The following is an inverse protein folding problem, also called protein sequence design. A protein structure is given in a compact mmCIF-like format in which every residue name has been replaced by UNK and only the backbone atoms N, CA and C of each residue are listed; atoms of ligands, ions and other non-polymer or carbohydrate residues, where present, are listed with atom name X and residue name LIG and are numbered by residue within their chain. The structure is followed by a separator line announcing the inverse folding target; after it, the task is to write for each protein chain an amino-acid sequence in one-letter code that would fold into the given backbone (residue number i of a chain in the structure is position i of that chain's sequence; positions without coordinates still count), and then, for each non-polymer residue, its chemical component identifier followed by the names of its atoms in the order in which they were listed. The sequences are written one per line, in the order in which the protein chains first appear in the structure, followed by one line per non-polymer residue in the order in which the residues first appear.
data_IF_476932784035
#
_entry.id   IF_476932784035
#
_cell.length_a   1.000
_cell.length_b   1.000
_cell.length_c   1.000
_cell.angle_alpha   90.00
_cell.angle_beta   90.00
_cell.angle_gamma   90.00
#
_symmetry.space_group_name_H-M   'P 1'
#
loop_
_entity.id
_entity.type
_entity.pdbx_description
1 polymer ?
#
# COMPACT_ATOMS: atom_id res chain seq x y z
N UNK A 1 -2.24 0.45 3.53
CA UNK A 1 -3.00 0.57 2.02
C UNK A 1 -2.44 1.74 1.51
N UNK A 2 -3.18 3.09 1.68
CA UNK A 2 -2.44 3.92 0.92
C UNK A 2 -1.22 4.33 0.82
N UNK A 3 -0.30 4.18 1.81
CA UNK A 3 1.18 3.90 2.06
C UNK A 3 2.16 3.31 0.66
N UNK A 4 1.51 2.01 0.49
CA UNK A 4 1.61 1.19 -0.13
C UNK A 4 1.84 1.91 -1.77
N UNK A 5 0.51 2.12 -1.84
CA UNK A 5 0.22 3.13 -3.40
C UNK A 5 1.15 4.28 -3.55
N UNK A 6 1.71 5.28 -2.40
CA UNK A 6 2.79 5.97 -2.70
C UNK A 6 4.20 5.64 -2.61
N UNK A 7 4.45 4.31 -2.39
CA UNK A 7 5.61 3.80 -2.31
C UNK A 7 5.97 3.45 -3.81
N UNK A 8 4.89 3.26 -4.48
CA UNK A 8 4.66 2.54 -5.72
C UNK A 8 4.75 3.60 -6.65
N UNK A 9 3.91 4.84 -6.53
CA UNK A 9 4.19 6.21 -7.36
C UNK A 9 2.54 5.84 -8.16
N UNK A 10 1.72 5.24 -7.27
CA UNK A 10 0.63 4.72 -8.13
C UNK A 10 -0.29 6.03 -8.25
N UNK A 11 -0.14 7.42 -7.97
CA UNK A 11 -0.88 8.61 -8.08
C UNK A 11 -0.06 9.31 -8.88
N UNK A 12 -0.99 10.31 -10.28
CA UNK A 12 -0.27 11.36 -10.99
C UNK A 12 0.41 12.35 -9.85
N UNK A 13 -0.06 12.23 -8.83
CA UNK A 13 0.11 13.29 -8.20
C UNK A 13 1.73 13.18 -7.81
N UNK A 14 2.80 13.68 -7.29
CA UNK A 14 3.67 14.11 -7.19
C UNK A 14 4.21 14.09 -5.36
N UNK A 15 3.28 13.14 -4.89
CA UNK A 15 3.35 12.34 -3.58
C UNK A 15 4.32 11.35 -3.38
N UNK A 16 5.55 11.89 -2.70
CA UNK A 16 6.90 10.73 -2.90
C UNK A 16 6.83 10.21 -1.62
N UNK A 17 6.22 10.35 -0.25
CA UNK A 17 6.49 10.36 0.37
C UNK A 17 4.94 10.03 1.76
N UNK A 18 4.60 9.41 2.71
CA UNK A 18 4.02 9.43 3.70
C UNK A 18 3.58 11.33 4.36
N UNK A 19 4.64 12.27 4.46
CA UNK A 19 5.12 12.99 4.92
C UNK A 19 4.32 14.25 3.96
N UNK A 20 4.52 14.32 2.53
CA UNK A 20 3.92 14.75 1.85
C UNK A 20 2.65 14.74 2.18
N UNK A 21 1.75 13.64 2.44
CA UNK A 21 0.49 13.82 2.92
C UNK A 21 -0.02 14.85 3.28
N UNK A 22 0.79 14.72 4.60
CA UNK A 22 0.57 15.90 5.91
C UNK A 22 0.83 17.37 5.51
N UNK A 23 1.75 17.72 4.35
CA UNK A 23 1.72 19.01 3.90
C UNK A 23 0.59 19.63 3.06
N UNK A 24 -0.01 18.19 2.63
CA UNK A 24 -1.40 18.47 1.80
C UNK A 24 -1.88 19.63 2.42
N UNK A 25 -2.52 21.21 2.04
CA UNK A 25 -3.96 21.87 2.09
C UNK A 25 -5.11 21.34 1.67
N UNK A 26 -5.81 20.96 2.48
CA UNK A 26 -7.46 21.14 2.03
C UNK A 26 -7.81 22.41 2.04
N UNK A 27 -8.46 22.39 0.90
CA UNK A 27 -9.57 23.40 0.34
C UNK A 27 -10.70 23.64 1.50
N UNK A 28 -11.09 24.80 2.62
CA UNK A 28 -11.87 24.39 3.27
C UNK A 28 -13.84 24.03 3.09
N UNK A 29 -13.70 24.28 1.98
CA UNK A 29 -14.99 23.26 1.48
C UNK A 29 -15.04 22.15 0.96
N UNK A 30 -13.87 21.08 0.62
CA UNK A 30 -13.35 20.07 0.50
C UNK A 30 -13.20 19.04 1.78
N UNK A 31 -13.74 17.88 2.35
CA UNK A 31 -13.23 17.23 3.19
C UNK A 31 -12.15 15.98 2.77
N UNK A 32 -12.19 15.83 1.39
CA UNK A 32 -11.17 14.88 0.71
C UNK A 32 -10.61 15.44 -0.13
N UNK A 33 -9.51 14.68 -0.68
CA UNK A 33 -8.64 14.91 -1.90
C UNK A 33 -8.71 13.76 -2.72
N UNK A 34 -8.88 13.66 -4.09
CA UNK A 34 -8.81 12.90 -4.95
C UNK A 34 -7.63 12.95 -5.90
N UNK A 35 -7.19 11.81 -5.93
CA UNK A 35 -5.77 11.63 -6.83
C UNK A 35 -6.31 10.87 -7.91
N UNK A 36 -5.69 11.24 -8.97
CA UNK A 36 -6.18 10.49 -10.43
C UNK A 36 -4.63 9.39 -10.59
N UNK A 37 -5.17 7.87 -10.83
CA UNK A 37 -3.96 6.79 -11.04
C UNK A 37 -3.02 7.34 -12.05
N UNK A 38 -1.98 6.88 -11.76
CA UNK A 38 -1.46 7.15 -12.53
C UNK A 38 -1.44 5.41 -13.97
N UNK A 39 -1.46 5.82 -15.46
CA UNK A 39 -1.51 4.96 -16.15
C UNK A 39 -1.13 3.63 -15.99
N UNK A 40 0.01 3.61 -15.98
CA UNK A 40 1.15 2.52 -16.02
C UNK A 40 1.15 1.99 -14.62
N UNK A 41 0.40 1.78 -13.77
CA UNK A 41 0.30 0.94 -12.61
C UNK A 41 -1.45 0.23 -12.52
N UNK A 42 -2.19 0.75 -13.50
CA UNK A 42 -3.39 0.14 -13.38
C UNK A 42 -3.61 -1.52 -13.39
N UNK A 43 -2.82 -2.02 -14.27
CA UNK A 43 -2.78 -3.77 -14.18
C UNK A 43 -1.78 -4.35 -13.02
N UNK A 44 -0.95 -2.91 -12.27
CA UNK A 44 -0.26 -3.44 -11.42
C UNK A 44 -1.09 -3.99 -10.23
N UNK A 45 -0.70 -5.11 -9.70
CA UNK A 45 -1.75 -5.38 -7.97
C UNK A 45 -0.34 -4.56 -7.18
N UNK A 46 -1.39 -3.91 -6.16
CA UNK A 46 -0.65 -3.23 -5.01
C UNK A 46 -0.25 -4.38 -3.96
N UNK A 47 -0.67 -5.25 -3.68
CA UNK A 47 -0.08 -6.21 -2.78
C UNK A 47 0.34 -7.31 -3.68
N UNK A 48 2.00 -7.60 -3.73
CA UNK A 48 2.40 -8.11 -4.67
C UNK A 48 3.45 -9.02 -3.59
N UNK A 49 3.56 -10.00 -4.37
CA UNK A 49 4.45 -11.50 -3.51
C UNK A 49 5.89 -11.03 -2.94
N UNK A 50 6.69 -11.23 -2.02
CA UNK A 50 8.26 -11.22 -2.22
C UNK A 50 9.06 -12.32 -2.85
N UNK A 51 9.56 -11.77 -3.72
CA UNK A 51 10.77 -12.42 -4.24
C UNK A 51 12.00 -12.40 -3.82
N UNK A 52 12.83 -13.38 -3.73
CA UNK A 52 13.95 -13.54 -3.64
C UNK A 52 14.87 -13.76 -4.37
N UNK A 53 14.98 -12.66 -5.54
CA UNK A 53 16.15 -12.58 -6.72
C UNK A 53 17.36 -12.39 -6.20
N UNK A 54 18.52 -13.64 -6.62
CA UNK A 54 19.69 -13.31 -6.37
C UNK A 54 20.45 -12.73 -4.68
N UNK A 55 19.69 -13.04 -3.98
CA UNK A 55 20.11 -12.53 -2.54
C UNK A 55 19.16 -11.47 -1.79
N UNK A 56 18.88 -10.57 -2.73
CA UNK A 56 17.94 -9.45 -1.98
C UNK A 56 16.55 -10.04 -2.41
N UNK A 57 15.68 -9.49 -1.58
CA UNK A 57 14.60 -9.74 -1.24
C UNK A 57 13.82 -8.61 -1.82
N UNK A 58 13.16 -8.52 -2.67
CA UNK A 58 12.50 -7.57 -3.44
C UNK A 58 10.70 -8.14 -3.64
N UNK A 59 9.96 -6.90 -3.89
CA UNK A 59 8.62 -7.30 -4.40
C UNK A 59 8.20 -7.73 -5.55
N UNK A 60 7.78 -8.46 -5.86
CA UNK A 60 7.56 -9.03 -7.34
C UNK A 60 6.85 -8.43 -7.97
N UNK A 61 7.54 -8.02 -9.57
CA UNK A 61 7.23 -6.30 -10.12
C UNK A 61 5.27 -6.85 -10.91
N UNK A 62 5.00 -7.98 -11.16
CA UNK A 62 3.49 -8.37 -11.27
C UNK A 62 2.84 -9.48 -10.42
N UNK A 63 3.09 -9.93 -9.41
CA UNK A 63 2.73 -11.47 -9.46
C UNK A 63 1.79 -11.00 -7.47
N UNK A 64 0.75 -11.21 -7.58
CA UNK A 64 -0.35 -10.97 -6.72
C UNK A 64 0.11 -11.73 -5.15
N UNK A 65 0.20 -10.91 -4.65
CA UNK A 65 0.26 -11.91 -3.14
C UNK A 65 -0.80 -13.39 -3.13
N UNK A 66 -0.54 -14.55 -2.42
CA UNK A 66 -1.33 -15.29 -2.40
C UNK A 66 -2.15 -15.11 -1.30
N UNK A 67 -3.65 -14.95 -1.17
CA UNK A 67 -4.56 -14.70 -0.20
C UNK A 67 -4.04 -15.52 1.07
N UNK A 68 -3.41 -16.61 1.24
CA UNK A 68 -3.47 -16.99 2.66
C UNK A 68 -2.20 -16.11 3.05
N UNK A 69 -1.33 -15.90 2.36
CA UNK A 69 0.17 -15.23 2.81
C UNK A 69 -0.54 -14.11 3.76
N UNK A 70 -1.25 -12.99 2.62
CA UNK A 70 -1.96 -11.69 2.62
C UNK A 70 -2.95 -11.24 4.14
N UNK A 71 -3.60 -12.66 4.74
CA UNK A 71 -4.50 -12.93 5.95
C UNK A 71 -3.37 -13.06 6.70
N UNK A 72 -2.54 -13.57 6.77
CA UNK A 72 -1.27 -13.67 7.21
C UNK A 72 -0.44 -12.28 7.63
N UNK A 73 -0.05 -11.68 6.53
CA UNK A 73 0.57 -10.40 6.89
C UNK A 73 -0.49 -9.56 7.67
N UNK A 74 -1.63 -9.61 7.44
CA UNK A 74 -2.72 -8.74 7.65
C UNK A 74 -3.24 -8.80 9.03
N UNK A 75 -3.11 -9.76 9.73
CA UNK A 75 -3.35 -10.39 10.92
C UNK A 75 -2.13 -10.08 11.51
N UNK A 76 -0.54 -10.22 11.36
CA UNK A 76 0.69 -9.85 12.12
C UNK A 76 0.61 -8.41 12.20
N UNK A 77 0.31 -7.44 10.93
CA UNK A 77 0.67 -6.03 11.10
C UNK A 77 -0.71 -5.17 12.03
N UNK A 78 -2.12 -6.25 12.12
CA UNK A 78 -2.69 -5.67 13.24
C UNK A 78 -2.41 -5.60 14.90
N UNK A 79 -1.48 -6.85 14.84
CA UNK A 79 -1.05 -6.95 15.70
C UNK A 79 0.02 -6.66 16.36
N UNK A 80 1.04 -6.24 15.85
CA UNK A 80 2.29 -4.94 15.77
C UNK A 80 1.66 -3.49 15.63
N UNK A 81 0.26 -3.25 15.66
CA UNK A 81 0.13 -2.01 15.53
C UNK A 81 -1.36 -1.86 16.50
N UNK A 82 -0.88 -2.87 17.31
CA UNK A 82 -2.14 -2.70 18.20
C UNK A 82 -3.44 -3.08 18.00
N UNK A 83 -3.93 -3.40 17.05
CA UNK A 83 -4.88 -3.91 17.11
C UNK A 83 -5.56 -5.29 17.48
N UNK A 84 -6.64 -5.48 17.81
CA UNK A 84 -7.11 -6.86 18.71
C UNK A 84 -7.63 -7.73 17.91
N UNK A 85 -6.76 -9.34 18.04
CA UNK A 85 -6.86 -10.44 17.11
C UNK A 85 -8.10 -10.40 17.08
N UNK A 86 -8.94 -10.80 16.25
CA UNK A 86 -10.25 -11.36 15.46
C UNK A 86 -10.33 -13.09 16.01
N UNK A 87 -9.92 -13.53 16.94
CA UNK A 87 -9.91 -15.11 17.36
C UNK A 87 -11.07 -15.67 16.55
N UNK A 88 -11.26 -16.02 15.21
CA UNK A 88 -12.45 -16.44 14.66
C UNK A 88 -11.74 -18.31 15.07
N UNK A 89 -12.58 -19.37 15.81
CA UNK A 89 -12.53 -20.22 16.32
C UNK A 89 -13.03 -21.15 15.09
#
# INVERSE_FOLDING_TARGET
MVTLTILDQAFKAEILSVEDIYKIRLPPARHSLEFDWNEDILDIPIFRQPESTSGNIGTSPTQTIRYQAYIRYLQRLGIFSGFMQILTS
#
